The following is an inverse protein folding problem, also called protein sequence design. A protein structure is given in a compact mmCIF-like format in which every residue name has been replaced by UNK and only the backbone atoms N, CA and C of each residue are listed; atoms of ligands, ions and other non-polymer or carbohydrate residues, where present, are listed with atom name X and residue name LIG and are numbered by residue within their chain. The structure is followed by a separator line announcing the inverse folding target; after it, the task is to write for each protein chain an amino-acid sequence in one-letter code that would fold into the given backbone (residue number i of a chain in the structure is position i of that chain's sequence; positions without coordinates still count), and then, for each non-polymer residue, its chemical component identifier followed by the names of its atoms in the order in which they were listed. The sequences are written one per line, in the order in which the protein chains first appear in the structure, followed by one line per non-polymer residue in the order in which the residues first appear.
data_IF_103878308925
#
_entry.id   IF_103878308925
#
_cell.length_a   1.000
_cell.length_b   1.000
_cell.length_c   1.000
_cell.angle_alpha   90.00
_cell.angle_beta   90.00
_cell.angle_gamma   90.00
#
_symmetry.space_group_name_H-M   'P 1'
#
loop_
_entity.id
_entity.type
_entity.pdbx_description
1 polymer ?
#
# COMPACT_ATOMS: atom_id res chain seq x y z
N UNK A 1 20.24 -1.80 -0.14
CA UNK A 1 18.93 -1.23 -1.19
C UNK A 1 17.93 -2.06 0.19
N UNK A 2 16.84 -0.83 1.33
CA UNK A 2 16.10 -1.97 1.97
C UNK A 2 14.89 -2.60 1.27
N UNK A 3 14.41 -2.34 0.28
CA UNK A 3 13.55 -2.49 -0.75
C UNK A 3 13.48 -2.32 -1.90
N UNK A 4 13.25 -3.08 -2.98
CA UNK A 4 12.77 -2.53 -4.78
C UNK A 4 11.97 -1.98 -4.36
N UNK A 5 11.10 -1.04 -4.95
CA UNK A 5 9.35 -0.38 -5.04
C UNK A 5 9.25 -0.93 -6.82
N UNK A 6 7.96 -1.37 -6.92
CA UNK A 6 7.39 -1.57 -8.14
C UNK A 6 5.89 -1.02 -8.14
N UNK A 7 5.47 -0.58 -9.74
CA UNK A 7 4.15 -0.14 -9.80
C UNK A 7 3.98 -1.28 -10.66
N UNK A 8 2.39 -1.98 -10.48
CA UNK A 8 1.98 -3.01 -11.55
C UNK A 8 1.78 -1.85 -12.54
N UNK A 9 1.35 -0.90 -12.61
CA UNK A 9 1.43 0.44 -13.99
C UNK A 9 2.30 0.40 -14.99
N UNK A 10 3.64 -0.21 -14.47
CA UNK A 10 5.00 -0.35 -15.43
C UNK A 10 5.16 -1.54 -15.63
N UNK A 11 4.26 -2.42 -16.06
CA UNK A 11 4.46 -3.81 -16.49
C UNK A 11 2.88 -4.17 -16.80
N UNK A 12 2.10 -3.80 -16.78
CA UNK A 12 0.72 -4.13 -16.86
C UNK A 12 -0.13 -2.80 -17.49
N UNK A 13 -0.40 -2.45 -18.69
CA UNK A 13 -1.75 -1.61 -19.05
C UNK A 13 -2.66 -0.65 -18.29
N UNK A 14 -2.16 0.32 -18.06
CA UNK A 14 -3.42 1.04 -16.99
C UNK A 14 -5.17 0.91 -17.52
N UNK A 15 -5.44 0.58 -18.86
CA UNK A 15 -6.39 0.42 -19.65
C UNK A 15 -6.91 -0.72 -18.87
N UNK A 16 -5.75 -1.93 -18.93
CA UNK A 16 -6.28 -3.55 -18.48
C UNK A 16 -6.39 -3.92 -16.84
N UNK A 17 -5.74 -2.87 -15.99
CA UNK A 17 -5.58 -2.86 -14.68
C UNK A 17 -7.13 -2.38 -14.61
N UNK A 18 -7.08 -1.60 -14.90
CA UNK A 18 -8.45 -0.94 -14.52
C UNK A 18 -10.14 -2.42 -15.23
N UNK A 19 -9.62 -2.56 -16.24
CA UNK A 19 -10.45 -3.43 -16.68
C UNK A 19 -10.92 -5.03 -16.06
N UNK A 20 -9.49 -5.10 -15.22
CA UNK A 20 -9.34 -6.44 -14.03
C UNK A 20 -9.74 -5.89 -13.08
N UNK A 21 -10.17 -4.88 -12.50
CA UNK A 21 -9.85 -4.35 -11.25
C UNK A 21 -12.22 -3.85 -11.48
N UNK A 22 -11.95 -3.90 -12.21
CA UNK A 22 -13.52 -4.03 -12.73
C UNK A 22 -14.52 -5.74 -12.96
N UNK A 23 -13.76 -6.00 -13.36
CA UNK A 23 -13.96 -7.52 -13.32
C UNK A 23 -13.96 -8.36 -11.42
N UNK A 24 -13.10 -8.29 -11.18
CA UNK A 24 -12.83 -8.02 -9.92
C UNK A 24 -13.67 -7.70 -8.48
N UNK A 25 -14.08 -6.77 -9.17
CA UNK A 25 -15.43 -5.95 -8.25
C UNK A 25 -16.72 -6.65 -8.34
N UNK A 26 -17.21 -6.81 -9.96
CA UNK A 26 -18.15 -7.64 -10.20
C UNK A 26 -18.21 -8.63 -9.46
N UNK A 27 -17.08 -9.53 -9.53
CA UNK A 27 -17.06 -11.14 -8.89
C UNK A 27 -17.40 -10.73 -7.57
N UNK A 28 -17.07 -9.77 -6.47
CA UNK A 28 -17.39 -9.52 -5.22
C UNK A 28 -18.90 -8.92 -4.89
N UNK A 29 -19.24 -8.73 -5.90
CA UNK A 29 -20.85 -8.34 -5.55
C UNK A 29 -22.15 -9.45 -6.28
N UNK A 30 -21.01 -10.65 -7.24
CA UNK A 30 -22.08 -11.64 -8.07
C UNK A 30 -20.85 -12.66 -7.57
N UNK A 31 -20.35 -13.38 -6.27
CA UNK A 31 -19.62 -14.83 -6.38
C UNK A 31 -19.76 -15.56 -7.30
N UNK A 32 -20.87 -15.82 -8.21
CA UNK A 32 -21.16 -16.94 -9.35
C UNK A 32 -20.36 -16.68 -10.44
N UNK A 33 -19.95 -15.31 -10.64
CA UNK A 33 -19.24 -15.07 -11.50
C UNK A 33 -17.53 -15.21 -11.67
N UNK A 34 -17.71 -16.43 -12.71
CA UNK A 34 -16.31 -16.74 -12.78
C UNK A 34 -15.08 -16.04 -13.88
N UNK A 35 -14.24 -15.85 -13.24
CA UNK A 35 -13.60 -15.37 -13.95
C UNK A 35 -11.70 -16.37 -13.89
N UNK A 36 -11.96 -17.30 -15.22
CA UNK A 36 -11.46 -18.31 -15.84
C UNK A 36 -9.84 -17.86 -15.51
N UNK A 37 -9.60 -16.32 -15.92
CA UNK A 37 -7.38 -16.14 -15.33
C UNK A 37 -7.24 -15.78 -13.98
N UNK A 38 -8.32 -16.00 -13.09
CA UNK A 38 -8.13 -15.16 -11.90
C UNK A 38 -7.11 -16.55 -10.91
N UNK A 39 -5.87 -15.91 -10.32
CA UNK A 39 -4.99 -16.34 -9.69
C UNK A 39 -5.88 -16.73 -8.15
N UNK A 40 -5.11 -17.73 -7.13
CA UNK A 40 -5.59 -17.77 -5.83
C UNK A 40 -4.76 -16.18 -5.21
N UNK A 41 -5.73 -15.62 -4.35
CA UNK A 41 -5.30 -14.42 -3.88
C UNK A 41 -5.86 -14.16 -2.57
N UNK A 42 -5.67 -13.25 -1.41
CA UNK A 42 -6.11 -12.76 -0.18
C UNK A 42 -7.57 -12.03 -0.69
N UNK A 43 -8.35 -11.13 0.15
CA UNK A 43 -9.16 -10.96 0.04
C UNK A 43 -8.96 -9.39 -0.22
N UNK A 44 -9.45 -9.06 -1.52
CA UNK A 44 -9.14 -7.39 -2.02
C UNK A 44 -10.24 -6.64 -1.13
N UNK A 45 -11.34 -6.98 -1.08
CA UNK A 45 -12.41 -6.09 -1.01
C UNK A 45 -12.91 -6.33 0.37
N UNK A 46 -13.09 -5.33 1.24
CA UNK A 46 -14.02 -5.58 2.80
C UNK A 46 -15.57 -5.33 1.75
N UNK A 47 -16.50 -5.12 2.71
CA UNK A 47 -17.80 -4.78 3.44
C UNK A 47 -18.66 -2.93 3.09
N UNK A 48 -16.49 -2.54 3.64
CA UNK A 48 -16.86 -0.87 3.16
C UNK A 48 -16.33 -0.49 1.99
N UNK A 49 -16.11 -1.31 1.59
CA UNK A 49 -14.78 -0.83 -0.23
C UNK A 49 -15.80 -0.39 -1.23
N UNK A 50 -15.60 0.62 -1.73
CA UNK A 50 -16.15 1.70 -2.88
C UNK A 50 -16.41 0.37 -4.26
N UNK A 51 -17.51 0.53 -4.56
CA UNK A 51 -17.84 -0.68 -5.48
C UNK A 51 -18.34 0.15 -6.60
N UNK A 52 -18.66 1.96 -6.60
CA UNK A 52 -19.25 2.99 -7.72
C UNK A 52 -18.59 2.88 -9.13
N UNK A 53 -17.26 2.33 -9.29
CA UNK A 53 -16.71 2.14 -10.29
C UNK A 53 -16.80 1.54 -11.46
N UNK A 54 -18.14 0.64 -11.07
CA UNK A 54 -18.10 -0.92 -11.62
C UNK A 54 -19.62 -0.72 -11.51
N UNK A 55 -20.67 -0.36 -12.10
CA UNK A 55 -21.97 -0.04 -11.66
C UNK A 55 -23.40 -1.32 -12.61
N UNK A 56 -22.43 -1.56 -13.51
CA UNK A 56 -22.90 -2.39 -14.87
C UNK A 56 -21.93 -3.90 -14.80
N UNK A 57 -22.48 -5.10 -14.91
CA UNK A 57 -21.44 -5.82 -15.56
C UNK A 57 -20.67 -5.86 -16.66
N UNK A 58 -19.13 -6.02 -16.09
CA UNK A 58 -17.84 -5.41 -17.13
C UNK A 58 -18.10 -7.10 -18.02
N UNK A 59 -17.65 -6.83 -19.23
CA UNK A 59 -17.65 -7.97 -20.22
C UNK A 59 -16.68 -8.70 -20.12
N UNK A 60 -16.24 -9.92 -20.24
CA UNK A 60 -14.79 -10.84 -20.15
C UNK A 60 -13.51 -10.26 -20.68
N UNK A 61 -12.95 -10.62 -20.52
CA UNK A 61 -11.34 -9.93 -21.30
C UNK A 61 -11.30 -10.82 -22.38
N UNK A 62 -10.73 -9.90 -23.32
CA UNK A 62 -10.75 -10.59 -25.09
C UNK A 62 -9.75 -11.37 -24.82
N UNK A 63 -8.94 -12.16 -25.64
CA UNK A 63 -8.02 -13.45 -25.87
C UNK A 63 -6.36 -12.39 -25.79
N UNK A 64 -6.56 -11.44 -26.40
CA UNK A 64 -5.32 -10.58 -26.40
C UNK A 64 -5.56 -9.67 -24.52
N UNK A 65 -6.42 -9.32 -23.92
CA UNK A 65 -6.26 -8.66 -22.95
C UNK A 65 -5.84 -9.66 -22.01
N UNK A 66 -6.95 -11.06 -22.11
CA UNK A 66 -5.71 -12.23 -20.89
C UNK A 66 -4.74 -12.61 -21.34
N UNK A 67 -3.99 -12.43 -22.95
CA UNK A 67 -2.51 -13.20 -23.00
C UNK A 67 -1.48 -11.46 -22.11
N UNK A 68 -2.35 -10.55 -22.11
CA UNK A 68 -1.40 -9.16 -22.01
C UNK A 68 -1.32 -9.20 -20.21
N UNK A 69 -2.43 -9.99 -19.75
CA UNK A 69 -2.54 -10.12 -18.36
C UNK A 69 -1.50 -11.53 -17.86
N UNK A 70 -1.51 -12.05 -18.56
CA UNK A 70 -0.52 -13.46 -18.35
C UNK A 70 0.84 -12.87 -18.79
N UNK A 71 1.07 -12.21 -19.27
CA UNK A 71 2.45 -11.50 -19.40
C UNK A 71 2.76 -10.35 -18.65
N UNK A 72 1.76 -9.89 -17.52
CA UNK A 72 1.83 -9.13 -16.59
C UNK A 72 2.55 -9.80 -15.53
N UNK A 73 1.86 -11.08 -15.34
CA UNK A 73 1.83 -11.63 -14.34
C UNK A 73 3.17 -12.67 -14.49
N UNK A 74 3.59 -12.53 -15.67
CA UNK A 74 5.33 -13.11 -15.97
C UNK A 74 6.23 -12.09 -15.51
N UNK A 75 5.81 -10.98 -15.78
CA UNK A 75 6.91 -9.78 -15.69
C UNK A 75 6.92 -9.53 -14.28
N UNK A 76 6.05 -9.86 -13.49
CA UNK A 76 5.87 -9.79 -11.85
C UNK A 76 6.83 -11.27 -11.06
N UNK A 77 6.14 -12.06 -11.68
CA UNK A 77 7.28 -13.34 -11.08
C UNK A 77 8.71 -13.15 -11.35
N UNK A 78 8.96 -13.03 -12.50
CA UNK A 78 10.80 -12.43 -12.70
C UNK A 78 11.21 -11.80 -11.84
N UNK A 79 10.46 -10.52 -11.46
CA UNK A 79 11.15 -9.17 -10.65
C UNK A 79 10.66 -10.13 -8.81
N UNK A 80 9.86 -10.90 -8.90
CA UNK A 80 9.56 -11.85 -7.30
C UNK A 80 10.53 -12.79 -7.38
N UNK A 81 11.40 -13.60 -8.11
CA UNK A 81 11.86 -14.42 -8.27
C UNK A 81 13.43 -14.37 -8.23
N UNK A 82 13.99 -12.68 -8.27
CA UNK A 82 15.28 -11.91 -8.77
C UNK A 82 15.23 -11.43 -6.88
N UNK A 83 14.03 -11.04 -6.63
CA UNK A 83 13.91 -10.45 -4.98
C UNK A 83 14.24 -11.56 -4.01
N UNK A 84 13.64 -12.95 -4.31
CA UNK A 84 14.30 -13.97 -3.48
C UNK A 84 15.39 -14.61 -3.60
N UNK A 85 15.88 -14.68 -4.82
CA UNK A 85 17.23 -14.72 -4.97
C UNK A 85 17.92 -13.76 -4.29
N UNK A 86 18.05 -12.61 -4.21
CA UNK A 86 19.05 -11.70 -4.11
C UNK A 86 18.57 -11.61 -2.16
N UNK A 87 17.41 -11.83 -2.13
CA UNK A 87 16.96 -11.37 -0.71
C UNK A 87 16.85 -10.02 0.11
N UNK A 88 16.21 -9.85 -1.42
CA UNK A 88 15.77 -7.91 -1.28
C UNK A 88 14.02 -7.93 -1.48
N UNK A 89 13.41 -7.13 -0.51
CA UNK A 89 12.29 -7.14 -0.22
C UNK A 89 11.41 -6.68 -2.01
N UNK A 90 10.85 -6.44 -2.04
CA UNK A 90 9.55 -6.10 -3.29
C UNK A 90 8.14 -5.22 -3.00
N UNK A 91 7.99 -4.28 -3.01
CA UNK A 91 7.33 -3.47 -2.27
C UNK A 91 6.57 -2.91 -3.67
N UNK A 92 5.10 -3.15 -4.05
CA UNK A 92 4.28 -3.14 -4.57
C UNK A 92 3.59 -1.96 -4.08
N UNK A 93 4.06 -0.48 -4.97
CA UNK A 93 2.98 0.85 -4.33
C UNK A 93 1.86 0.60 -4.68
N UNK A 94 1.13 1.57 -3.93
CA UNK A 94 -1.03 1.45 -4.64
C UNK A 94 -0.72 2.65 -5.07
N UNK A 95 -1.97 2.94 -5.67
CA UNK A 95 -2.76 3.83 -6.78
C UNK A 95 -4.11 4.21 -6.46
N UNK A 96 -5.14 4.58 -7.79
CA UNK A 96 -6.04 5.11 -7.60
C UNK A 96 -6.88 4.16 -7.06
N UNK A 97 -8.08 4.48 -6.30
CA UNK A 97 -9.03 3.28 -6.26
C UNK A 97 -9.77 2.38 -7.18
N UNK A 98 -9.63 3.20 -8.75
CA UNK A 98 -9.84 2.35 -9.83
C UNK A 98 -9.39 1.22 -10.29
N UNK A 99 -7.96 1.53 -9.84
CA UNK A 99 -6.91 0.42 -10.38
C UNK A 99 -6.58 -0.41 -9.10
N UNK A 100 -6.54 0.03 -7.96
CA UNK A 100 -6.47 -1.10 -6.56
C UNK A 100 -6.35 -2.43 -6.56
N UNK A 101 -7.60 -2.40 -6.96
CA UNK A 101 -8.18 -4.54 -6.77
C UNK A 101 -7.23 -5.28 -7.98
N UNK A 102 -6.90 -4.68 -8.64
CA UNK A 102 -6.29 -4.96 -9.73
C UNK A 102 -4.58 -5.49 -9.42
N UNK A 103 -4.04 -4.47 -8.19
CA UNK A 103 -2.83 -4.13 -7.93
C UNK A 103 -2.80 -5.36 -6.60
N UNK A 104 -3.49 -5.20 -6.23
CA UNK A 104 -4.16 -6.05 -4.90
C UNK A 104 -3.78 -7.21 -4.91
N UNK A 105 -4.72 -7.65 -6.26
CA UNK A 105 -4.53 -9.18 -6.97
C UNK A 105 -3.01 -9.51 -7.40
N UNK A 106 -2.64 -8.94 -8.07
CA UNK A 106 -1.17 -8.85 -8.46
C UNK A 106 -0.26 -9.10 -7.19
N UNK A 107 -0.37 -8.08 -6.18
CA UNK A 107 0.91 -8.51 -4.79
C UNK A 107 0.07 -10.18 -4.45
N UNK A 108 -0.97 -9.72 -3.70
CA UNK A 108 -1.30 -11.15 -3.20
C UNK A 108 -1.28 -12.55 -3.50
N UNK A 109 -1.55 -12.57 -5.05
CA UNK A 109 -1.48 -13.53 -5.81
C UNK A 109 0.05 -13.94 -5.75
N UNK A 110 1.02 -12.59 -5.91
CA UNK A 110 2.63 -13.04 -5.48
C UNK A 110 2.70 -13.76 -4.38
N UNK A 111 2.49 -12.52 -3.22
CA UNK A 111 2.82 -13.29 -2.04
C UNK A 111 2.51 -14.89 -1.16
N UNK A 112 1.47 -14.96 -1.80
CA UNK A 112 0.96 -16.39 -1.46
C UNK A 112 1.82 -17.56 -2.24
N UNK A 113 2.57 -17.31 -3.79
CA UNK A 113 3.57 -17.64 -4.23
C UNK A 113 4.83 -17.94 -3.92
N UNK A 114 5.29 -16.91 -2.99
CA UNK A 114 6.78 -16.45 -2.94
C UNK A 114 7.20 -15.84 -1.18
N UNK A 115 6.37 -15.57 -0.81
CA UNK A 115 6.36 -15.39 0.62
C UNK A 115 6.07 -16.92 1.24
N UNK A 116 7.51 -17.22 2.43
CA UNK A 116 7.72 -18.47 2.91
C UNK A 116 8.26 -18.36 3.98
N UNK A 117 8.72 -19.24 4.68
CA UNK A 117 9.41 -19.31 6.46
C UNK A 117 9.51 -18.16 7.53
N UNK A 118 8.63 -16.95 7.12
CA UNK A 118 8.07 -16.03 8.03
C UNK A 118 9.30 -14.88 7.48
N UNK A 119 9.29 -14.98 6.60
CA UNK A 119 9.89 -13.90 6.15
C UNK A 119 9.02 -13.43 4.64
N UNK A 120 8.46 -12.57 4.46
CA UNK A 120 8.07 -11.53 3.27
C UNK A 120 9.19 -10.93 2.71
N UNK A 121 8.73 -11.72 1.33
CA UNK A 121 9.80 -11.31 0.11
C UNK A 121 8.73 -9.78 -0.78
N UNK A 122 7.45 -10.49 -0.98
CA UNK A 122 6.36 -9.43 -1.29
C UNK A 122 5.75 -8.38 -0.71
N UNK A 123 5.50 -7.14 -0.50
CA UNK A 123 4.98 -6.73 0.43
C UNK A 123 3.71 -5.62 -0.39
N UNK A 124 2.50 -5.58 0.04
CA UNK A 124 1.68 -4.80 -0.24
C UNK A 124 1.23 -3.28 0.45
N UNK A 125 1.03 -2.27 -0.85
CA UNK A 125 0.62 -0.76 0.09
C UNK A 125 -0.70 -0.71 0.40
N UNK A 126 -0.97 -0.68 2.18
CA UNK A 126 -2.44 0.11 2.31
C UNK A 126 -2.40 1.28 2.44
N UNK A 127 -3.22 2.10 2.27
CA UNK A 127 -3.49 3.52 2.67
C UNK A 127 -4.80 3.83 2.95
N UNK A 128 -4.20 4.17 4.45
CA UNK A 128 -4.79 4.24 5.89
C UNK A 128 -6.00 5.65 5.62
N UNK A 129 -6.07 6.93 4.37
CA UNK A 129 -6.77 7.53 3.94
C UNK A 129 -8.07 7.04 3.36
N UNK A 130 -8.62 5.96 3.13
CA UNK A 130 -9.46 4.98 2.43
C UNK A 130 -9.98 4.72 4.00
N UNK A 131 -11.61 5.15 3.76
CA UNK A 131 -12.73 4.34 4.80
C UNK A 131 -12.84 2.78 4.96
N UNK A 132 -12.23 2.17 4.20
CA UNK A 132 -12.28 1.00 4.10
C UNK A 132 -10.49 0.17 4.26
N UNK A 133 -9.71 0.81 4.83
CA UNK A 133 -8.52 0.11 4.69
C UNK A 133 -8.26 -0.64 5.70
N UNK A 134 -8.97 -0.64 6.85
CA UNK A 134 -8.31 -0.74 8.05
C UNK A 134 -9.09 -2.94 7.65
N UNK A 135 -10.55 -2.39 7.34
CA UNK A 135 -11.34 -4.02 7.38
C UNK A 135 -10.56 -4.81 6.34
N UNK A 136 -10.23 -4.29 5.12
CA UNK A 136 -8.91 -4.48 4.07
C UNK A 136 -8.01 -5.46 4.51
N UNK A 137 -7.07 -4.33 5.60
CA UNK A 137 -6.08 -4.71 5.86
C UNK A 137 -6.07 -6.31 7.04
N UNK A 138 -7.27 -5.85 7.66
CA UNK A 138 -7.41 -7.14 8.67
C UNK A 138 -7.45 -8.36 7.92
N UNK A 139 -9.28 -8.60 7.20
CA UNK A 139 -9.05 -9.46 6.03
C UNK A 139 -8.03 -10.08 5.30
N UNK A 140 -6.73 -9.27 5.29
CA UNK A 140 -5.90 -9.62 4.08
C UNK A 140 -4.87 -10.28 4.91
N UNK A 141 -4.54 -10.18 6.44
CA UNK A 141 -3.54 -10.42 7.05
C UNK A 141 -4.10 -11.71 7.80
N UNK A 142 -5.28 -11.82 8.35
CA UNK A 142 -6.43 -13.27 8.95
C UNK A 142 -6.27 -14.29 7.45
N UNK A 143 -6.89 -13.69 6.04
CA UNK A 143 -6.73 -14.99 5.04
C UNK A 143 -5.04 -15.35 5.33
N UNK A 144 -4.53 -14.54 4.73
CA UNK A 144 -2.83 -14.91 4.96
C UNK A 144 -2.19 -15.99 6.02
N UNK A 145 -3.11 -15.44 7.13
CA UNK A 145 -2.50 -16.46 8.56
C UNK A 145 -3.12 -18.12 8.50
N UNK A 146 -4.44 -18.34 8.05
CA UNK A 146 -5.01 -19.08 7.74
C UNK A 146 -3.95 -19.80 6.57
N UNK A 147 -3.67 -19.11 5.84
CA UNK A 147 -2.80 -20.19 4.42
C UNK A 147 -1.52 -20.49 5.12
N UNK A 148 -0.99 -19.95 6.35
CA UNK A 148 0.38 -20.10 6.67
C UNK A 148 1.81 -18.99 5.82
N UNK A 149 0.94 -18.43 4.50
CA UNK A 149 1.91 -17.31 4.64
C UNK A 149 2.23 -15.75 5.09
N UNK A 150 3.22 -15.77 5.40
CA UNK A 150 3.81 -14.16 5.93
C UNK A 150 3.65 -13.29 4.64
N UNK A 151 2.73 -11.75 5.58
CA UNK A 151 2.25 -11.07 4.36
C UNK A 151 3.31 -9.66 5.17
N UNK A 152 4.01 -8.89 3.95
CA UNK A 152 4.84 -7.97 4.43
C UNK A 152 3.63 -6.75 3.89
N UNK A 153 3.22 -5.56 4.60
CA UNK A 153 2.68 -4.43 4.36
C UNK A 153 3.37 -3.18 4.83
N UNK A 154 2.96 -2.31 3.58
CA UNK A 154 3.47 -0.79 3.44
C UNK A 154 2.19 -0.08 3.94
N UNK A 155 2.63 0.59 5.48
CA UNK A 155 1.46 1.08 5.42
C UNK A 155 1.54 3.10 5.06
N UNK A 156 0.97 3.55 4.46
CA UNK A 156 1.08 5.08 4.10
C UNK A 156 -0.32 5.52 4.36
N UNK A 157 -0.55 7.26 4.66
CA UNK A 157 -1.78 7.57 4.44
C UNK A 157 -2.45 7.46 3.48
N UNK A 158 -2.16 8.23 2.30
CA UNK A 158 -2.60 8.09 0.34
C UNK A 158 -1.79 9.25 0.45
N UNK A 159 -1.89 9.18 -1.49
CA UNK A 159 -1.30 10.38 -2.17
C UNK A 159 -2.41 10.92 -3.48
N UNK A 160 -3.32 10.38 -3.29
CA UNK A 160 -4.18 10.78 -4.43
C UNK A 160 -5.58 11.21 -4.04
N UNK A 161 -5.70 11.85 -2.69
CA UNK A 161 -7.30 12.45 -1.99
C UNK A 161 -8.10 13.10 -3.33
N UNK A 162 -7.67 14.39 -3.67
CA UNK A 162 -8.77 15.62 -4.58
C UNK A 162 -9.35 14.28 -5.48
N UNK A 163 -8.44 13.48 -6.24
CA UNK A 163 -8.62 12.67 -7.44
C UNK A 163 -9.63 11.80 -6.92
N UNK A 164 -9.70 10.83 -5.81
CA UNK A 164 -10.50 10.41 -5.72
C UNK A 164 -12.16 11.16 -5.26
N UNK A 165 -11.83 12.01 -4.17
CA UNK A 165 -13.39 12.63 -4.28
C UNK A 165 -13.57 13.25 -5.72
N UNK A 166 -13.32 13.38 -6.33
CA UNK A 166 -13.53 14.06 -7.93
C UNK A 166 -14.30 12.95 -8.63
N UNK A 167 -13.40 11.76 -8.65
CA UNK A 167 -14.01 10.39 -9.49
C UNK A 167 -15.57 10.01 -8.51
N UNK A 168 -15.41 10.42 -7.61
CA UNK A 168 -16.71 9.75 -6.70
C UNK A 168 -18.09 10.80 -6.86
N UNK A 169 -17.28 12.16 -6.58
CA UNK A 169 -18.58 13.00 -7.12
C UNK A 169 -18.98 12.86 -8.87
N UNK A 170 -18.28 13.16 -9.15
CA UNK A 170 -18.18 12.67 -11.05
C UNK A 170 -19.19 11.72 -11.14
N UNK A 171 -19.37 10.34 -10.42
CA UNK A 171 -20.22 8.95 -10.66
C UNK A 171 -21.45 9.30 -9.12
N UNK A 172 -21.68 10.58 -8.58
CA UNK A 172 -22.68 10.82 -7.43
C UNK A 172 -22.48 10.03 -6.51
N UNK A 173 -21.43 9.97 -5.90
CA UNK A 173 -21.23 8.97 -4.91
C UNK A 173 -20.30 9.79 -3.58
N UNK A 174 -20.51 9.67 -2.86
CA UNK A 174 -19.52 9.79 -1.44
C UNK A 174 -18.32 9.41 -1.59
N UNK A 175 -17.20 10.37 -1.09
CA UNK A 175 -15.99 10.33 -1.07
C UNK A 175 -15.13 9.13 -0.56
N UNK A 176 -14.62 7.63 -0.65
CA UNK A 176 -14.45 7.19 -0.17
C UNK A 176 -13.25 7.36 0.60
N UNK A 177 -12.65 8.58 0.56
CA UNK A 177 -11.35 8.90 1.76
C UNK A 177 -12.39 9.56 2.93
N UNK A 178 -11.51 9.13 3.94
CA UNK A 178 -11.78 9.41 5.59
C UNK A 178 -12.56 11.26 5.40
N UNK A 179 -13.60 11.90 6.15
CA UNK A 179 -14.04 13.27 5.93
C UNK A 179 -12.72 14.25 6.63
N UNK A 180 -12.36 13.43 7.49
CA UNK A 180 -10.82 14.53 7.88
C UNK A 180 -9.56 13.68 7.62
N UNK A 181 -8.35 15.29 8.14
CA UNK A 181 -7.39 14.49 8.41
C UNK A 181 -7.17 13.56 9.40
N UNK A 182 -7.67 13.97 10.54
CA UNK A 182 -7.61 13.06 12.06
C UNK A 182 -8.41 11.88 11.65
N UNK A 183 -9.64 11.80 11.28
CA UNK A 183 -9.84 10.14 10.72
C UNK A 183 -9.03 9.60 10.48
N UNK A 184 -8.45 10.07 9.56
CA UNK A 184 -7.23 9.68 8.54
C UNK A 184 -6.46 9.15 9.06
N UNK A 185 -5.66 9.91 10.53
CA UNK A 185 -4.56 9.48 11.20
C UNK A 185 -4.83 8.66 12.77
N UNK A 186 -6.51 8.76 12.50
CA UNK A 186 -6.83 7.21 13.53
C UNK A 186 -6.86 6.34 12.99
N UNK A 187 -7.00 6.23 11.68
CA UNK A 187 -7.18 4.96 10.91
C UNK A 187 -5.77 4.59 10.70
N UNK A 188 -4.89 5.42 10.33
CA UNK A 188 -3.50 4.96 10.32
C UNK A 188 -3.07 4.35 11.64
N UNK A 189 -2.84 5.00 12.70
CA UNK A 189 -2.52 4.48 14.05
C UNK A 189 -2.62 3.44 14.54
N UNK A 190 -4.40 3.07 14.12
CA UNK A 190 -5.25 1.68 14.23
C UNK A 190 -4.38 0.51 13.64
N UNK A 191 -4.23 0.92 12.59
CA UNK A 191 -3.64 -0.49 11.40
C UNK A 191 -2.06 -0.57 11.85
N UNK A 192 -1.51 0.40 12.58
CA UNK A 192 -0.42 0.51 12.90
C UNK A 192 0.10 -0.48 14.44
N UNK A 193 -1.03 -0.55 15.37
CA UNK A 193 -0.72 -0.74 16.23
C UNK A 193 -1.59 -2.51 15.95
N UNK A 194 -2.57 -2.81 15.25
CA UNK A 194 -2.85 -4.04 14.62
C UNK A 194 -1.56 -4.37 14.05
N UNK A 195 -0.68 -4.00 13.39
CA UNK A 195 0.36 -4.86 12.36
C UNK A 195 1.36 -5.00 13.13
N UNK A 196 1.57 -4.13 14.13
CA UNK A 196 2.72 -4.34 15.51
C UNK A 196 2.23 -5.45 17.00
N UNK A 197 0.97 -6.09 16.65
CA UNK A 197 1.01 -7.18 17.30
C UNK A 197 1.12 -8.21 16.68
N UNK A 198 0.70 -8.25 15.50
CA UNK A 198 0.96 -9.15 13.76
C UNK A 198 2.58 -9.48 14.09
N UNK A 199 3.38 -8.69 14.12
CA UNK A 199 4.70 -8.57 14.18
C UNK A 199 5.15 -9.20 15.65
N UNK A 200 4.95 -8.90 16.47
CA UNK A 200 5.29 -9.36 18.23
C UNK A 200 4.88 -10.66 18.02
N UNK A 201 3.60 -11.74 17.26
CA UNK A 201 3.15 -13.02 17.24
C UNK A 201 3.92 -13.52 16.15
N UNK A 202 4.85 -12.95 15.58
CA UNK A 202 5.69 -13.28 14.47
C UNK A 202 5.05 -13.99 13.23
N UNK A 203 4.10 -12.97 12.92
CA UNK A 203 3.17 -13.41 11.59
C UNK A 203 3.38 -12.93 10.11
N UNK A 204 3.80 -11.24 10.79
CA UNK A 204 3.30 -9.92 9.51
C UNK A 204 4.76 -9.36 9.71
N UNK A 205 5.63 -8.52 8.34
CA UNK A 205 6.02 -7.68 8.67
C UNK A 205 5.92 -6.37 7.90
N UNK A 206 6.41 -4.95 8.47
CA UNK A 206 5.69 -4.09 8.06
C UNK A 206 6.59 -2.81 7.75
N UNK A 207 6.22 -2.22 6.68
CA UNK A 207 6.86 -0.49 6.77
C UNK A 207 6.11 0.47 6.74
N UNK A 208 6.02 1.14 8.20
CA UNK A 208 5.54 2.47 8.45
C UNK A 208 6.12 3.65 7.51
N UNK A 209 5.22 4.02 6.79
CA UNK A 209 5.56 5.32 5.59
C UNK A 209 4.88 6.52 5.73
N UNK A 210 5.30 7.15 7.00
CA UNK A 210 5.03 8.55 7.59
C UNK A 210 5.81 9.59 7.93
N UNK A 211 5.92 10.82 7.69
CA UNK A 211 6.48 12.29 8.03
C UNK A 211 5.65 12.64 9.02
N UNK A 212 5.16 12.14 9.71
CA UNK A 212 4.13 12.64 10.98
C UNK A 212 4.78 12.40 12.18
N UNK A 213 5.49 12.91 13.08
CA UNK A 213 6.18 12.73 14.12
C UNK A 213 5.35 11.92 15.26
N UNK A 214 4.06 12.31 15.34
CA UNK A 214 3.53 11.47 16.48
C UNK A 214 3.35 10.23 15.99
N UNK A 215 2.35 9.96 14.69
CA UNK A 215 2.22 8.86 14.46
C UNK A 215 3.83 8.31 14.45
N UNK A 216 4.51 8.17 14.29
CA UNK A 216 5.55 7.72 14.09
C UNK A 216 6.20 7.47 15.72
N UNK A 217 6.58 8.38 16.71
CA UNK A 217 6.54 7.91 17.98
C UNK A 217 5.85 7.25 18.69
N UNK A 218 4.66 7.17 18.33
CA UNK A 218 3.51 6.05 18.55
C UNK A 218 3.81 4.80 18.46
N UNK A 219 4.10 4.81 17.37
CA UNK A 219 4.11 3.14 16.97
C UNK A 219 5.62 2.70 17.31
N UNK A 220 6.80 3.75 17.36
CA UNK A 220 7.56 3.55 18.15
C UNK A 220 7.88 3.10 19.69
N UNK A 221 6.72 3.43 20.27
CA UNK A 221 6.48 3.34 21.91
C UNK A 221 5.80 2.22 21.45
N UNK A 222 4.90 1.53 21.05
CA UNK A 222 3.90 0.95 21.05
C UNK A 222 5.04 -0.58 20.81
N UNK A 223 5.84 -0.58 19.95
CA UNK A 223 7.04 -1.47 19.23
C UNK A 223 7.49 -1.62 20.55
N UNK A 224 8.23 -0.99 21.37
CA UNK A 224 8.71 -1.75 22.31
C UNK A 224 8.12 -1.62 23.93
N UNK A 225 6.85 -1.67 23.42
CA UNK A 225 5.98 -1.92 24.77
C UNK A 225 5.02 -3.73 24.74
N UNK A 226 5.47 -3.68 22.95
CA UNK A 226 5.01 -5.28 22.83
C UNK A 226 6.47 -6.21 22.41
N UNK A 227 7.65 -5.51 22.69
CA UNK A 227 8.88 -6.41 22.85
C UNK A 227 9.40 -6.78 21.78
N UNK A 228 9.28 -5.54 20.77
CA UNK A 228 9.87 -5.92 19.41
C UNK A 228 11.41 -5.62 19.68
N UNK A 229 11.96 -6.02 19.58
CA UNK A 229 13.78 -5.75 19.99
C UNK A 229 13.85 -5.12 18.80
N UNK A 230 15.57 -3.89 19.38
CA UNK A 230 16.12 -3.55 18.20
C UNK A 230 16.86 -4.28 17.24
N UNK A 231 16.49 -3.24 15.91
CA UNK A 231 16.52 -4.42 14.67
C UNK A 231 16.45 -5.11 14.65
N UNK A 232 14.63 -5.54 14.69
CA UNK A 232 14.38 -6.34 13.94
C UNK A 232 13.65 -6.04 12.91
N UNK A 233 14.12 -6.92 11.63
CA UNK A 233 14.09 -6.79 10.38
C UNK A 233 12.43 -6.59 9.79
N UNK A 234 11.44 -7.02 10.38
CA UNK A 234 9.72 -6.92 10.31
C UNK A 234 9.17 -5.65 10.49
N UNK A 235 10.07 -5.32 11.21
CA UNK A 235 9.53 -3.87 11.25
C UNK A 235 10.52 -2.56 10.58
N UNK A 236 9.99 -1.51 10.00
CA UNK A 236 10.75 -0.71 8.85
C UNK A 236 10.27 0.64 9.23
N UNK A 237 10.58 1.56 9.51
CA UNK A 237 9.83 3.33 9.16
C UNK A 237 10.83 3.40 7.82
N UNK A 238 9.86 4.37 7.13
CA UNK A 238 10.27 5.14 5.58
C UNK A 238 9.32 6.49 5.90
N UNK A 239 10.71 6.90 5.22
CA UNK A 239 10.13 8.68 4.90
C UNK A 239 11.07 8.77 3.43
N UNK A 240 9.98 9.90 2.78
CA UNK A 240 10.34 10.55 1.63
C UNK A 240 12.29 10.94 1.88
N UNK A 241 13.47 10.96 1.02
CA UNK A 241 14.34 11.23 1.19
C UNK A 241 14.20 12.96 1.12
N UNK A 242 14.85 13.61 1.95
CA UNK A 242 14.81 15.09 2.04
C UNK A 242 13.62 15.76 2.83
N UNK A 243 12.98 15.02 3.60
CA UNK A 243 12.19 14.95 4.31
C UNK A 243 12.08 14.37 5.91
N UNK A 244 11.70 15.24 6.98
CA UNK A 244 11.21 14.76 7.96
C UNK A 244 12.90 13.64 9.24
N UNK A 245 13.97 14.36 8.68
CA UNK A 245 15.30 14.16 9.16
C UNK A 245 15.49 14.14 10.32
N UNK A 246 14.96 14.93 11.38
CA UNK A 246 14.17 14.82 12.41
C UNK A 246 13.63 13.47 12.93
N UNK A 247 12.71 13.14 12.75
CA UNK A 247 12.67 11.65 12.75
C UNK A 247 12.88 10.88 12.97
N UNK A 248 13.55 10.70 10.98
CA UNK A 248 14.30 9.23 10.99
C UNK A 248 15.77 9.35 11.48
N UNK A 249 16.50 10.24 12.26
CA UNK A 249 17.43 10.31 12.78
C UNK A 249 16.95 9.32 14.48
N UNK A 250 16.16 10.08 15.19
CA UNK A 250 15.12 9.53 16.33
C UNK A 250 14.66 8.31 16.64
N UNK A 251 14.40 7.92 15.22
CA UNK A 251 13.49 6.33 14.72
C UNK A 251 15.13 5.39 14.75
N UNK A 252 16.18 5.71 14.17
CA UNK A 252 17.18 5.41 14.06
C UNK A 252 17.80 5.31 15.54
N UNK A 253 17.97 6.32 16.18
CA UNK A 253 18.89 6.04 17.43
C UNK A 253 18.01 5.64 18.55
N UNK A 254 16.66 5.23 17.93
CA UNK A 254 15.93 4.54 19.12
C UNK A 254 15.96 2.69 18.60
N UNK A 255 17.14 2.61 17.71
CA UNK A 255 17.16 1.50 17.41
C UNK A 255 16.42 0.77 16.79
N UNK A 256 15.21 1.33 15.37
CA UNK A 256 14.59 1.13 14.61
C UNK A 256 15.32 0.85 13.16
N UNK A 257 14.43 -0.02 12.29
CA UNK A 257 15.10 0.58 11.02
C UNK A 257 14.36 1.46 10.12
N UNK A 258 15.36 2.26 9.59
CA UNK A 258 14.72 3.35 8.90
C UNK A 258 15.60 3.45 7.19
N UNK A 259 14.68 3.69 6.68
CA UNK A 259 14.82 3.79 5.09
C UNK A 259 14.45 5.04 4.39
N UNK A 260 15.47 5.71 3.42
CA UNK A 260 14.79 6.77 2.83
C UNK A 260 14.33 6.51 0.98
N UNK A 261 13.00 7.06 0.95
CA UNK A 261 12.81 6.89 -0.62
C UNK A 261 13.32 7.48 -1.41
N UNK A 262 14.07 6.79 -2.32
CA UNK A 262 14.40 7.70 -3.25
C UNK A 262 13.70 7.96 -4.61
N UNK A 263 13.59 8.64 -4.98
CA UNK A 263 13.05 8.40 -6.49
C UNK A 263 13.79 8.53 -7.36
N UNK A 264 14.45 8.00 -8.32
CA UNK A 264 15.17 7.60 -9.19
C UNK A 264 15.05 7.39 -10.65
N UNK A 265 15.19 8.61 -11.49
CA UNK A 265 15.34 7.87 -13.37
C UNK A 265 15.27 9.21 -13.86
N UNK A 266 15.24 9.66 -15.30
CA UNK A 266 15.01 10.43 -16.41
C UNK A 266 14.49 11.35 -16.05
N UNK A 267 14.69 12.89 -15.91
CA UNK A 267 13.66 13.79 -15.38
C UNK A 267 12.76 13.26 -15.94
N UNK A 268 11.63 13.22 -17.02
CA UNK A 268 10.46 13.22 -17.72
C UNK A 268 9.55 12.10 -17.32
N UNK A 269 10.05 10.86 -16.50
CA UNK A 269 9.71 9.75 -15.57
C UNK A 269 9.44 10.24 -14.26
N UNK A 270 10.37 11.18 -13.83
CA UNK A 270 9.96 11.49 -12.40
C UNK A 270 9.37 12.60 -12.37
N UNK A 271 8.81 13.69 -13.41
CA UNK A 271 7.87 14.95 -13.33
C UNK A 271 6.32 14.44 -12.83
N UNK A 272 5.98 12.98 -12.88
CA UNK A 272 4.47 13.18 -12.62
C UNK A 272 4.56 12.69 -10.92
N UNK A 273 5.68 12.38 -10.40
CA UNK A 273 6.21 12.03 -8.74
C UNK A 273 6.00 13.66 -8.15
N UNK A 274 6.98 14.60 -8.84
CA UNK A 274 7.58 15.53 -8.77
C UNK A 274 6.60 16.62 -8.44
N UNK A 275 5.08 16.58 -9.14
CA UNK A 275 3.86 17.49 -9.34
C UNK A 275 3.39 17.15 -8.03
N UNK A 276 3.25 15.04 -7.92
CA UNK A 276 2.44 15.09 -6.39
C UNK A 276 2.82 15.72 -4.94
N UNK A 277 4.06 15.55 -5.12
CA UNK A 277 5.11 15.98 -4.12
C UNK A 277 4.89 17.53 -3.86
N UNK A 278 5.13 18.18 -4.84
CA UNK A 278 4.33 19.56 -4.95
C UNK A 278 3.20 19.72 -3.86
N UNK A 279 2.09 18.96 -4.72
CA UNK A 279 0.72 19.30 -4.23
C UNK A 279 0.55 18.82 -2.68
N UNK A 280 1.24 17.78 -2.08
CA UNK A 280 1.03 17.10 -1.04
C UNK A 280 1.90 18.24 -0.06
N UNK A 281 3.17 18.88 -0.24
CA UNK A 281 3.88 19.63 0.45
C UNK A 281 2.62 21.09 0.47
N UNK A 282 2.34 21.59 -0.24
CA UNK A 282 1.58 22.63 -0.42
C UNK A 282 0.34 22.54 1.01
N UNK A 283 0.19 20.84 1.64
CA UNK A 283 -0.83 21.35 2.91
C UNK A 283 0.54 21.05 4.34
N UNK A 284 1.81 21.01 3.64
CA UNK A 284 2.81 20.92 4.80
C UNK A 284 2.99 22.58 4.96
N UNK A 285 2.96 23.28 3.93
CA UNK A 285 3.25 24.65 3.90
C UNK A 285 2.63 25.86 4.20
N UNK A 286 1.12 24.81 4.27
CA UNK A 286 0.13 25.51 4.91
C UNK A 286 0.43 25.41 6.70
N UNK A 287 0.66 24.37 7.31
CA UNK A 287 1.29 24.14 8.75
C UNK A 287 2.60 24.43 9.24
N UNK A 288 3.54 24.85 8.13
CA UNK A 288 4.72 25.72 8.37
C UNK A 288 4.25 27.10 8.97
N UNK A 289 3.19 27.42 9.59
CA UNK A 289 2.99 28.50 10.09
C UNK A 289 3.75 28.81 11.77
N UNK A 290 3.91 27.47 12.16
CA UNK A 290 4.06 27.28 13.26
C UNK A 290 6.05 27.56 13.39
N UNK A 291 6.54 27.43 12.26
CA UNK A 291 8.12 28.10 12.37
C UNK A 291 7.99 29.76 12.20
N UNK A 292 7.15 30.26 11.92
CA UNK A 292 6.83 31.99 12.12
C UNK A 292 6.23 32.50 13.34
N UNK A 293 5.93 31.54 14.30
CA UNK A 293 5.44 32.03 15.55
C UNK A 293 6.31 32.15 16.56
N UNK A 294 7.51 30.85 16.18
CA UNK A 294 8.60 30.71 17.22
C UNK A 294 9.92 31.20 16.85
N UNK A 295 10.25 32.45 16.12
CA UNK A 295 11.04 33.44 15.54
C UNK A 295 10.27 34.53 15.86
N UNK A 296 9.59 35.37 16.76
CA UNK A 296 9.72 36.64 17.27
C UNK A 296 9.42 36.54 18.46
#
# INVERSE_FOLDING_TARGET
VSFLIAKITAICPISLLRRVSDLLRWQYKDPSFNLPWKLHTLPIFSTSSPLYHTLQKPPPLTPEEELDLELAHRRLQKLCQKCVQENVPLLIDAEYTSLQPAIDYFTYSSAIKHNRDGNPIVYGTVQAYLKDAKERLFMASKAAEKLGVPMGFKLVRGAYMSSETESASSLGYDSPIHNSIDETHACYNDCAGFLLERIANGNDAVVFATHNIDSGKLAACRARNLGIHKGNRRLEFAQLYGMSEALSFGLRNAGFQVSKYLPYGPVDMVMPYLLRRAEENRGLLSTSNIDRVLMW
#
